data_IF_214091760303
#
_entry.id   IF_214091760303
#
_cell.length_a   1.000
_cell.length_b   1.000
_cell.length_c   1.000
_cell.angle_alpha   90.00
_cell.angle_beta   90.00
_cell.angle_gamma   90.00
#
_symmetry.space_group_name_H-M   'P 1'
#
loop_
_entity.id
_entity.type
_entity.pdbx_description
1 polymer ?
#
# COMPACT_ATOMS: atom_id res chain seq x y z
N UNK A 1 10.95 -54.00 -6.81
CA UNK A 1 11.39 -53.42 -5.40
C UNK A 1 9.95 -53.52 -4.49
N UNK A 2 9.02 -52.79 -5.28
CA UNK A 2 7.22 -53.31 -4.40
C UNK A 2 6.82 -54.47 -4.04
N UNK A 3 7.03 -55.69 -5.02
CA UNK A 3 6.99 -56.70 -4.70
C UNK A 3 8.02 -57.63 -3.74
N UNK A 4 8.83 -57.03 -3.32
CA UNK A 4 10.22 -57.49 -2.68
C UNK A 4 9.70 -57.09 -1.02
N UNK A 5 9.77 -55.69 -1.18
CA UNK A 5 9.13 -55.11 0.15
C UNK A 5 7.61 -54.29 0.06
N UNK A 6 6.48 -55.43 0.04
CA UNK A 6 5.10 -54.63 -0.17
C UNK A 6 4.87 -53.11 0.97
N UNK A 7 5.47 -53.76 2.35
CA UNK A 7 4.83 -52.91 3.19
C UNK A 7 5.67 -51.51 3.39
N UNK A 8 6.76 -51.52 2.77
CA UNK A 8 8.01 -50.49 2.60
C UNK A 8 6.73 -49.26 2.44
N UNK A 9 6.27 -48.40 3.25
CA UNK A 9 5.54 -47.20 2.77
C UNK A 9 6.29 -46.24 1.79
N UNK A 10 7.40 -45.90 1.43
CA UNK A 10 7.72 -45.07 0.06
C UNK A 10 7.47 -45.61 -0.88
N UNK A 11 7.63 -46.78 -1.36
CA UNK A 11 7.27 -47.80 -2.39
C UNK A 11 6.03 -47.82 -3.05
N UNK A 12 4.83 -47.51 -2.40
CA UNK A 12 3.90 -47.74 -1.49
C UNK A 12 3.14 -46.31 -2.20
N UNK A 13 4.11 -45.37 -1.64
CA UNK A 13 3.46 -43.45 -2.07
C UNK A 13 4.25 -43.52 -3.38
N UNK A 14 5.20 -44.15 -3.52
CA UNK A 14 6.00 -43.47 -5.13
C UNK A 14 5.17 -44.45 -6.33
N UNK A 15 4.39 -45.51 -6.03
CA UNK A 15 3.34 -46.02 -7.03
C UNK A 15 2.34 -45.46 -6.91
N UNK A 16 1.75 -44.45 -5.66
CA UNK A 16 0.41 -43.68 -5.62
C UNK A 16 0.36 -42.41 -6.76
N UNK A 17 2.24 -42.09 -6.96
CA UNK A 17 2.38 -40.73 -7.37
C UNK A 17 2.47 -41.27 -9.13
N UNK A 18 2.88 -42.58 -9.52
CA UNK A 18 2.93 -42.83 -10.65
C UNK A 18 1.84 -43.36 -11.34
N UNK A 19 1.15 -43.67 -10.75
CA UNK A 19 -0.73 -43.69 -11.45
C UNK A 19 -1.35 -42.50 -11.44
N UNK A 20 -1.15 -40.98 -10.48
CA UNK A 20 -1.62 -40.41 -10.41
C UNK A 20 -1.21 -39.30 -11.74
N UNK A 21 0.15 -39.54 -11.61
CA UNK A 21 1.25 -39.01 -13.10
C UNK A 21 0.63 -39.16 -14.34
N UNK A 22 0.44 -40.75 -14.48
CA UNK A 22 -0.80 -41.67 -15.46
C UNK A 22 -1.77 -41.63 -15.92
N UNK A 23 -2.50 -40.53 -15.13
CA UNK A 23 -3.96 -40.42 -15.12
C UNK A 23 -5.38 -41.31 -14.68
N UNK A 24 -4.43 -42.56 -14.06
CA UNK A 24 -5.22 -43.43 -13.18
C UNK A 24 -5.64 -42.99 -12.35
N UNK A 25 -6.05 -42.36 -11.61
CA UNK A 25 -6.65 -41.40 -10.38
C UNK A 25 -7.29 -42.85 -9.66
N UNK A 26 -8.06 -43.81 -9.71
CA UNK A 26 -8.81 -44.81 -9.00
C UNK A 26 -7.64 -45.48 -8.48
N UNK A 27 -6.59 -45.94 -8.56
CA UNK A 27 -5.75 -46.38 -8.64
C UNK A 27 -4.63 -45.75 -7.57
N UNK A 28 -4.50 -44.54 -7.98
CA UNK A 28 -3.98 -44.05 -7.09
C UNK A 28 -4.38 -43.44 -5.86
N UNK A 29 -5.64 -43.00 -5.54
CA UNK A 29 -6.26 -43.06 -4.56
C UNK A 29 -6.37 -44.41 -3.49
N UNK A 30 -6.23 -45.60 -4.76
CA UNK A 30 -6.63 -47.04 -3.77
C UNK A 30 -5.26 -47.24 -2.74
N UNK A 31 -4.38 -46.35 -3.64
CA UNK A 31 -2.71 -47.09 -2.86
C UNK A 31 -2.58 -46.07 -2.33
N UNK A 32 -2.82 -44.66 -2.29
CA UNK A 32 -2.51 -44.03 -1.00
C UNK A 32 -3.21 -44.17 -0.04
N UNK A 33 -4.85 -44.59 -0.03
CA UNK A 33 -5.49 -45.38 1.04
C UNK A 33 -4.31 -46.24 1.45
N UNK A 34 -4.06 -47.36 0.94
CA UNK A 34 -3.02 -48.30 1.90
C UNK A 34 -1.60 -47.76 2.81
N UNK A 35 -1.22 -46.75 2.40
CA UNK A 35 -0.46 -46.29 2.77
C UNK A 35 -0.98 -45.76 4.36
N UNK A 36 -1.96 -44.61 4.22
CA UNK A 36 -2.75 -44.61 5.15
C UNK A 36 -3.52 -45.82 5.86
N UNK A 37 -3.55 -46.38 5.87
CA UNK A 37 -3.61 -47.92 7.14
C UNK A 37 -2.27 -48.31 7.91
N UNK A 38 -1.13 -48.31 7.19
CA UNK A 38 -0.17 -47.82 8.02
C UNK A 38 0.01 -47.31 8.69
N UNK A 39 0.19 -45.70 8.02
CA UNK A 39 0.31 -44.58 9.14
C UNK A 39 -0.46 -43.37 8.52
N UNK A 40 -1.54 -43.90 9.29
CA UNK A 40 -3.09 -42.55 9.29
C UNK A 40 -2.53 -40.94 9.39
N UNK A 41 -1.45 -40.48 9.45
CA UNK A 41 -0.92 -38.94 9.49
C UNK A 41 -0.26 -39.08 8.47
N UNK A 42 0.17 -39.55 7.27
CA UNK A 42 1.20 -39.69 6.37
C UNK A 42 0.34 -38.57 5.69
N UNK A 43 1.69 -37.30 5.69
CA UNK A 43 1.00 -36.21 4.71
C UNK A 43 1.37 -36.30 3.45
N UNK A 44 2.42 -36.90 2.64
CA UNK A 44 2.39 -37.08 1.31
C UNK A 44 1.35 -38.37 0.67
N UNK A 45 0.80 -39.22 1.68
CA UNK A 45 -0.43 -39.98 0.96
C UNK A 45 -1.27 -38.89 1.07
N UNK A 46 -1.64 -38.07 1.97
CA UNK A 46 -2.98 -36.83 2.03
C UNK A 46 -2.62 -36.19 0.60
N UNK A 47 -1.61 -35.71 0.43
CA UNK A 47 -1.12 -34.87 -0.84
C UNK A 47 -1.29 -35.38 -1.73
N UNK A 48 -1.13 -36.44 -2.17
CA UNK A 48 -1.82 -37.17 -3.34
C UNK A 48 -3.19 -37.44 -3.61
N UNK A 49 -3.90 -37.98 -2.24
CA UNK A 49 -4.93 -37.69 -2.42
C UNK A 49 -5.71 -36.14 -2.90
N UNK A 50 -4.84 -35.32 -1.93
CA UNK A 50 -5.32 -34.08 -2.52
C UNK A 50 -5.33 -33.45 -3.77
N UNK A 51 -4.57 -34.46 -4.47
CA UNK A 51 -3.68 -33.31 -5.96
C UNK A 51 -4.78 -34.32 -6.94
N UNK A 52 -5.03 -35.82 -5.98
CA UNK A 52 -6.33 -36.63 -7.23
C UNK A 52 -7.63 -35.98 -7.14
N UNK A 53 -7.94 -35.68 -5.90
CA UNK A 53 -9.74 -35.13 -5.62
C UNK A 53 -9.45 -33.86 -6.33
N UNK A 54 -8.55 -33.24 -6.69
CA UNK A 54 -8.50 -31.80 -7.30
C UNK A 54 -8.85 -32.49 -8.93
N UNK A 55 -7.96 -33.19 -9.44
CA UNK A 55 -8.19 -33.72 -10.66
C UNK A 55 -9.52 -34.37 -11.09
N UNK A 56 -10.33 -34.54 -10.15
CA UNK A 56 -11.81 -35.23 -10.51
C UNK A 56 -12.73 -34.14 -9.94
N UNK A 57 -11.78 -32.81 -10.00
CA UNK A 57 -12.79 -31.40 -9.50
C UNK A 57 -13.61 -31.64 -8.33
N UNK A 58 -13.04 -32.78 -7.44
CA UNK A 58 -13.79 -33.19 -5.78
C UNK A 58 -13.02 -31.53 -5.40
N UNK A 59 -13.12 -30.29 -5.07
CA UNK A 59 -12.86 -29.72 -4.24
C UNK A 59 -12.63 -29.53 -2.82
N UNK A 60 -13.89 -30.10 -2.21
CA UNK A 60 -14.32 -30.68 -0.93
C UNK A 60 -13.01 -31.33 -0.31
N UNK A 61 -13.20 -32.54 -1.28
CA UNK A 61 -12.24 -33.71 -0.60
C UNK A 61 -10.92 -32.76 -0.87
N UNK A 62 -10.38 -32.90 -1.98
CA UNK A 62 -8.70 -31.71 -2.20
C UNK A 62 -8.74 -31.42 -0.44
N UNK A 63 -9.60 -29.92 -0.38
CA UNK A 63 -8.73 -29.33 0.72
C UNK A 63 -9.22 -29.73 2.09
N UNK A 64 -9.84 -30.94 2.47
CA UNK A 64 -9.87 -31.54 3.55
C UNK A 64 -8.57 -32.62 3.49
N UNK A 65 -8.66 -32.93 2.66
CA UNK A 65 -7.04 -33.89 2.38
C UNK A 65 -5.94 -33.14 2.72
N UNK A 66 -5.92 -31.86 1.52
CA UNK A 66 -4.66 -30.65 2.07
C UNK A 66 -4.53 -29.95 3.63
N UNK A 67 -5.48 -30.47 4.33
CA UNK A 67 -5.47 -29.49 5.37
C UNK A 67 -4.55 -30.75 6.35
N UNK A 68 -5.47 -32.00 6.45
CA UNK A 68 -4.74 -33.23 7.17
C UNK A 68 -3.49 -33.31 6.66
N UNK A 69 -2.99 -33.07 5.43
CA UNK A 69 -1.13 -33.52 5.58
C UNK A 69 -0.82 -31.91 6.32
N UNK A 70 -1.11 -30.70 6.02
CA UNK A 70 -0.65 -29.55 6.81
C UNK A 70 -0.66 -29.58 8.21
N UNK A 71 -1.41 -30.29 9.02
CA UNK A 71 -1.43 -31.00 10.56
C UNK A 71 -0.35 -31.97 10.93
N UNK A 72 -0.12 -32.41 9.75
CA UNK A 72 1.24 -33.41 9.77
C UNK A 72 2.37 -33.02 10.31
N UNK A 73 2.97 -32.67 11.67
CA UNK A 73 4.55 -32.27 11.66
C UNK A 73 5.68 -33.13 10.91
N UNK A 74 5.28 -34.03 10.45
CA UNK A 74 6.01 -34.84 9.42
C UNK A 74 5.98 -34.14 7.46
N UNK A 75 5.34 -33.10 7.54
CA UNK A 75 5.13 -32.30 6.68
C UNK A 75 6.08 -31.14 6.66
N UNK A 76 7.32 -31.31 6.15
CA UNK A 76 8.09 -29.71 6.17
C UNK A 76 7.80 -29.00 5.79
N UNK A 77 8.27 -27.84 6.79
CA UNK A 77 7.78 -26.08 6.11
C UNK A 77 7.81 -26.04 5.25
N UNK A 78 9.28 -26.04 4.22
CA UNK A 78 9.12 -26.20 2.86
C UNK A 78 8.70 -26.31 1.52
N UNK A 79 7.85 -27.52 2.30
CA UNK A 79 6.94 -28.28 1.38
C UNK A 79 5.50 -27.38 1.68
N UNK A 80 4.70 -27.04 2.85
CA UNK A 80 3.92 -26.38 3.09
C UNK A 80 4.12 -24.89 2.65
N UNK A 81 5.18 -24.60 2.33
CA UNK A 81 5.19 -22.89 1.93
C UNK A 81 5.28 -22.90 0.39
N UNK A 82 5.39 -24.60 -0.03
CA UNK A 82 5.63 -24.15 -1.73
C UNK A 82 4.07 -24.16 -2.02
N UNK A 83 3.02 -25.31 -1.32
CA UNK A 83 1.80 -25.42 -1.54
C UNK A 83 1.00 -23.82 -1.11
N UNK A 84 1.34 -23.22 -0.11
CA UNK A 84 0.67 -22.18 -0.47
C UNK A 84 1.55 -21.24 -1.25
N UNK A 85 2.90 -20.99 -1.43
CA UNK A 85 2.75 -20.08 -2.52
C UNK A 85 2.00 -20.02 -4.00
N UNK A 86 1.58 -21.57 -4.50
CA UNK A 86 0.60 -21.64 -5.65
C UNK A 86 -0.74 -20.89 -5.03
N UNK A 87 -1.20 -20.86 -3.70
CA UNK A 87 -2.06 -20.50 -3.49
C UNK A 87 -1.84 -19.23 -4.06
N UNK A 88 -0.62 -18.36 -3.68
CA UNK A 88 -0.68 -16.88 -3.39
C UNK A 88 -0.60 -16.53 -5.09
N UNK A 89 -0.51 -17.58 -5.96
CA UNK A 89 0.02 -17.20 -7.65
C UNK A 89 -1.78 -16.87 -8.01
N UNK A 90 -2.66 -17.68 -7.12
CA UNK A 90 -4.09 -17.67 -7.42
C UNK A 90 -5.29 -16.33 -6.83
N UNK A 91 -4.42 -15.72 -5.99
CA UNK A 91 -4.94 -14.37 -4.86
C UNK A 91 -4.97 -13.60 -5.87
N UNK A 92 -5.77 -12.25 -5.85
CA UNK A 92 -7.42 -12.64 -4.95
C UNK A 92 -7.98 -13.37 -5.58
N UNK A 93 -8.89 -14.73 -5.10
CA UNK A 93 -9.97 -15.16 -5.69
C UNK A 93 -10.53 -15.80 -4.24
N UNK A 94 -11.47 -15.33 -4.08
CA UNK A 94 -12.72 -15.61 -3.20
C UNK A 94 -12.84 -16.91 -2.38
N UNK A 95 -13.19 -18.17 -3.70
CA UNK A 95 -13.17 -19.58 -3.52
C UNK A 95 -12.00 -20.20 -2.93
N UNK A 96 -11.01 -19.43 -3.20
CA UNK A 96 -9.50 -19.91 -2.53
C UNK A 96 -9.00 -19.36 -1.01
N UNK A 97 -9.93 -18.22 -0.99
CA UNK A 97 -8.69 -17.40 0.58
C UNK A 97 -9.21 -18.10 1.49
N UNK A 98 -10.33 -18.66 1.78
CA UNK A 98 -10.79 -19.00 3.30
C UNK A 98 -9.72 -20.32 3.35
N UNK A 99 -9.49 -21.12 2.58
CA UNK A 99 -8.60 -22.40 2.05
C UNK A 99 -7.14 -22.09 2.58
N UNK A 100 -6.52 -20.34 1.76
CA UNK A 100 -5.44 -19.97 1.92
C UNK A 100 -5.21 -19.64 3.65
N UNK A 101 -6.17 -19.00 4.00
CA UNK A 101 -5.74 -18.88 5.17
C UNK A 101 -5.94 -19.98 6.16
N UNK A 102 -6.66 -20.42 6.07
CA UNK A 102 -7.07 -21.93 7.11
C UNK A 102 -5.40 -22.76 7.14
N UNK A 103 -4.92 -22.97 5.61
CA UNK A 103 -4.00 -23.81 5.87
C UNK A 103 -2.55 -22.93 6.30
N UNK A 104 -2.41 -21.37 5.91
CA UNK A 104 -1.52 -20.46 6.58
C UNK A 104 -1.35 -20.56 8.58
N UNK A 105 -2.77 -20.68 8.80
CA UNK A 105 -2.76 -20.72 10.46
C UNK A 105 -2.71 -22.08 10.71
N UNK A 106 -2.70 -23.41 9.75
CA UNK A 106 -2.08 -24.68 10.28
C UNK A 106 -0.57 -24.77 10.54
N UNK A 107 -0.08 -23.92 9.61
CA UNK A 107 1.29 -23.48 9.24
C UNK A 107 1.67 -22.88 10.30
N UNK A 108 1.71 -21.86 11.08
CA UNK A 108 1.95 -21.21 12.05
C UNK A 108 1.61 -22.27 13.20
N UNK A 109 0.75 -22.74 13.57
CA UNK A 109 0.38 -23.81 14.53
C UNK A 109 1.35 -25.03 14.92
N UNK A 110 1.45 -25.50 13.58
CA UNK A 110 2.33 -26.53 13.86
C UNK A 110 3.92 -26.33 13.64
N UNK A 111 4.57 -24.86 12.88
CA UNK A 111 5.68 -24.34 13.04
C UNK A 111 5.68 -23.05 14.04
N UNK A 112 5.29 -22.96 15.03
CA UNK A 112 5.40 -22.11 15.65
C UNK A 112 6.55 -20.94 16.01
N UNK A 113 7.73 -21.56 15.72
CA UNK A 113 9.01 -20.84 16.09
C UNK A 113 9.78 -20.29 14.38
N UNK A 114 9.08 -21.02 13.38
CA UNK A 114 9.79 -20.44 12.06
C UNK A 114 9.32 -19.79 11.40
N UNK A 115 10.21 -18.51 10.76
CA UNK A 115 10.04 -17.51 10.28
C UNK A 115 9.37 -17.33 8.97
N UNK A 116 9.29 -18.74 8.32
CA UNK A 116 8.60 -18.94 7.05
C UNK A 116 6.89 -19.46 7.25
N UNK A 117 6.74 -19.80 8.07
CA UNK A 117 5.48 -19.92 8.56
C UNK A 117 4.50 -18.49 8.72
N UNK A 118 5.49 -17.43 9.29
CA UNK A 118 4.66 -16.45 9.69
C UNK A 118 4.87 -15.30 8.25
N UNK A 119 5.57 -15.25 7.95
CA UNK A 119 6.42 -14.62 6.43
C UNK A 119 4.55 -15.32 4.87
N UNK A 120 4.73 -16.01 4.89
CA UNK A 120 4.06 -16.59 3.88
C UNK A 120 2.14 -16.62 4.57
N UNK A 121 2.02 -16.55 5.69
CA UNK A 121 1.18 -16.17 6.20
C UNK A 121 0.54 -14.36 6.01
N UNK A 122 1.60 -13.84 6.09
CA UNK A 122 1.60 -12.44 6.31
C UNK A 122 1.46 -12.39 4.26
N UNK A 123 2.02 -12.56 3.97
CA UNK A 123 1.70 -12.67 1.98
C UNK A 123 0.53 -13.09 1.50
N UNK A 124 -0.47 -13.93 2.20
CA UNK A 124 -1.66 -14.33 2.35
C UNK A 124 -2.12 -13.33 2.64
N UNK A 125 -2.08 -12.73 3.88
CA UNK A 125 -2.89 -11.40 4.33
C UNK A 125 -2.93 -10.53 4.15
N UNK A 126 -1.88 -10.20 3.05
CA UNK A 126 -1.72 -9.09 2.48
C UNK A 126 -2.63 -8.63 1.14
N UNK A 127 -2.73 -10.19 0.69
CA UNK A 127 -3.89 -10.25 -0.82
C UNK A 127 -4.74 -10.42 -1.05
N UNK A 128 -5.21 -10.64 0.72
CA UNK A 128 -6.52 -10.53 1.31
C UNK A 128 -6.99 -9.68 2.02
N UNK A 129 -6.25 -8.49 1.79
CA UNK A 129 -6.59 -7.24 2.28
C UNK A 129 -6.61 -7.10 3.53
N UNK A 130 -6.06 -7.91 4.77
CA UNK A 130 -5.95 -7.83 5.80
C UNK A 130 -4.78 -7.13 6.50
N UNK A 131 -4.62 -5.81 5.92
CA UNK A 131 -3.08 -5.64 6.55
C UNK A 131 -2.82 -5.66 7.93
N UNK A 132 -3.47 -5.45 8.73
CA UNK A 132 -3.12 -5.59 10.24
C UNK A 132 -2.12 -6.91 10.72
N UNK A 133 -3.14 -7.97 10.33
CA UNK A 133 -2.55 -9.26 10.74
C UNK A 133 -1.93 -9.38 10.07
N UNK A 134 -1.24 -9.44 8.36
CA UNK A 134 -0.11 -9.35 7.64
C UNK A 134 1.00 -8.78 8.60
N UNK A 135 0.69 -7.45 8.82
CA UNK A 135 1.98 -6.48 10.07
C UNK A 135 2.29 -7.35 11.07
N UNK A 136 1.52 -7.71 11.74
CA UNK A 136 1.80 -8.76 12.71
C UNK A 136 2.30 -9.36 12.80
N UNK A 137 2.30 -10.87 11.57
CA UNK A 137 2.64 -11.88 11.34
C UNK A 137 4.04 -11.87 10.41
N UNK A 138 4.01 -10.56 9.83
CA UNK A 138 5.62 -10.17 9.22
C UNK A 138 6.57 -10.06 10.59
N UNK A 139 6.06 -9.29 11.78
CA UNK A 139 6.74 -8.84 13.04
C UNK A 139 6.88 -10.18 13.42
N UNK A 140 6.08 -11.01 13.45
CA UNK A 140 6.76 -12.23 14.12
C UNK A 140 7.80 -13.16 13.09
N UNK A 141 7.62 -12.71 12.16
CA UNK A 141 8.86 -13.51 11.09
C UNK A 141 9.99 -12.89 11.23
N UNK A 142 10.22 -11.42 11.48
CA UNK A 142 11.34 -11.15 11.76
C UNK A 142 11.99 -11.12 12.96
N UNK A 143 11.26 -11.47 14.12
CA UNK A 143 11.68 -11.96 15.63
C UNK A 143 12.08 -13.26 15.06
N UNK A 144 11.94 -14.23 14.45
CA UNK A 144 12.77 -15.19 14.35
C UNK A 144 13.57 -15.36 13.33
N UNK A 145 13.62 -14.58 12.32
CA UNK A 145 14.77 -13.98 11.03
C UNK A 145 14.68 -12.72 10.66
N UNK A 146 15.65 -11.83 11.23
CA UNK A 146 15.23 -10.42 10.99
C UNK A 146 16.27 -9.89 9.25
N UNK A 147 17.06 -11.20 9.00
CA UNK A 147 17.87 -10.82 8.00
C UNK A 147 17.52 -10.96 6.64
N UNK A 148 16.00 -10.92 6.49
CA UNK A 148 15.54 -10.92 4.96
C UNK A 148 14.81 -9.73 4.57
N UNK A 149 15.21 -8.46 3.80
CA UNK A 149 15.09 -7.15 3.39
C UNK A 149 13.30 -7.03 2.93
N UNK A 150 12.88 -8.23 2.38
CA UNK A 150 11.56 -8.09 1.67
C UNK A 150 10.48 -8.07 2.84
N UNK A 151 11.09 -8.67 4.12
CA UNK A 151 9.45 -8.67 5.20
C UNK A 151 9.75 -7.05 5.97
N UNK A 152 11.00 -6.88 5.95
CA UNK A 152 11.20 -5.48 6.51
C UNK A 152 10.45 -4.18 5.75
N UNK A 153 10.63 -4.35 4.20
CA UNK A 153 9.69 -3.34 3.50
C UNK A 153 8.20 -3.54 3.92
N UNK A 154 7.53 -5.19 3.41
CA UNK A 154 6.36 -5.29 3.62
C UNK A 154 6.05 -4.14 5.46
N UNK A 155 6.67 -4.50 5.86
CA UNK A 155 6.06 -3.97 7.68
C UNK A 155 6.38 -2.42 7.55
N UNK A 156 7.28 -1.44 7.09
CA UNK A 156 7.00 -0.68 6.54
C UNK A 156 5.88 0.03 5.82
N UNK A 157 5.97 -0.47 4.34
CA UNK A 157 5.24 -0.28 3.55
C UNK A 157 3.24 -0.01 4.51
N UNK A 158 3.13 -1.18 5.46
CA UNK A 158 1.67 -1.39 5.86
C UNK A 158 1.65 -0.79 6.84
N UNK A 159 2.99 -0.20 7.65
CA UNK A 159 2.83 1.10 8.64
C UNK A 159 2.52 2.32 7.96
N UNK A 160 2.92 2.34 7.08
CA UNK A 160 2.83 4.04 6.13
C UNK A 160 0.83 3.83 5.92
N UNK A 161 0.82 2.87 5.11
CA UNK A 161 -0.95 2.52 4.59
C UNK A 161 -1.76 2.54 5.72
N UNK A 162 -1.39 1.97 7.10
CA UNK A 162 -1.99 2.37 7.96
C UNK A 162 -2.30 3.37 8.57
N UNK A 163 -1.68 4.37 8.39
CA UNK A 163 -0.55 5.98 9.16
C UNK A 163 -0.66 5.54 10.29
N UNK A 164 0.40 4.60 10.67
CA UNK A 164 0.41 4.59 12.02
C UNK A 164 2.40 4.83 12.21
N UNK A 165 2.27 6.37 12.21
CA UNK A 165 3.81 6.81 12.03
C UNK A 165 4.46 6.60 12.80
N UNK A 166 4.37 6.73 14.13
CA UNK A 166 5.10 5.91 15.09
C UNK A 166 5.92 4.77 14.60
N UNK A 167 5.22 3.85 14.38
CA UNK A 167 5.36 2.45 14.12
C UNK A 167 6.40 2.82 13.08
N UNK A 168 5.52 3.58 12.11
CA UNK A 168 6.62 3.81 10.58
C UNK A 168 8.17 4.06 11.21
N UNK A 169 8.41 5.01 11.48
CA UNK A 169 9.31 5.00 12.27
C UNK A 169 10.66 4.53 12.70
N UNK A 170 10.20 3.94 13.66
CA UNK A 170 10.44 2.27 14.83
C UNK A 170 11.05 1.63 13.73
N UNK A 171 10.10 1.05 13.16
CA UNK A 171 10.40 -0.06 11.99
C UNK A 171 11.34 0.07 10.89
N UNK A 172 11.59 1.09 10.72
CA UNK A 172 11.69 2.25 9.32
C UNK A 172 13.56 2.15 9.87
N UNK A 173 13.47 2.27 11.25
CA UNK A 173 14.71 3.29 11.73
C UNK A 173 15.59 1.91 11.92
N UNK A 174 14.74 0.70 12.47
CA UNK A 174 15.61 -0.46 12.79
C UNK A 174 15.89 -1.19 11.27
N UNK A 175 15.35 -1.14 10.32
CA UNK A 175 15.13 -1.66 9.22
C UNK A 175 16.67 -1.30 8.28
N UNK A 176 16.63 0.24 8.79
CA UNK A 176 17.85 0.76 8.32
C UNK A 176 19.44 0.33 8.70
N UNK A 177 19.05 0.25 10.07
CA UNK A 177 20.37 -0.16 10.56
C UNK A 177 21.05 -1.88 10.13
N UNK A 178 20.26 -2.64 9.63
CA UNK A 178 20.19 -3.97 9.21
C UNK A 178 20.48 -3.85 7.80
N UNK A 179 19.44 -2.57 6.83
CA UNK A 179 19.74 -2.60 5.07
C UNK A 179 19.74 -1.05 5.23
N UNK A 180 21.14 -0.26 4.74
CA UNK A 180 21.62 1.20 4.77
C UNK A 180 21.00 1.21 3.55
N UNK A 181 21.12 0.43 2.95
CA UNK A 181 21.83 0.55 1.02
C UNK A 181 20.35 0.71 0.07
N UNK A 182 19.11 0.29 1.22
CA UNK A 182 17.60 0.41 0.72
C UNK A 182 16.94 1.29 0.58
N UNK A 183 16.91 2.31 -1.01
CA UNK A 183 16.85 3.22 -0.87
C UNK A 183 14.80 3.44 -0.34
N UNK A 184 14.00 2.38 -0.75
CA UNK A 184 12.71 2.47 -0.31
C UNK A 184 12.70 2.89 1.04
N UNK A 185 13.64 2.17 2.26
CA UNK A 185 13.54 2.34 3.76
C UNK A 185 13.86 3.74 4.05
N UNK A 186 14.92 4.46 3.01
CA UNK A 186 14.72 5.27 3.60
C UNK A 186 13.61 6.91 3.00
N UNK A 187 13.23 6.40 1.63
CA UNK A 187 11.67 7.10 1.70
C UNK A 187 11.14 7.11 2.90
N UNK A 188 10.16 6.02 2.81
CA UNK A 188 9.58 5.53 3.91
C UNK A 188 9.85 6.08 5.15
N UNK A 189 11.19 6.32 5.94
CA UNK A 189 11.41 6.84 6.86
C UNK A 189 11.58 8.59 6.86
N UNK A 190 12.03 8.89 5.53
CA UNK A 190 11.66 10.57 5.40
C UNK A 190 10.59 10.80 5.41
N UNK A 191 9.68 10.15 4.92
CA UNK A 191 7.97 10.22 4.98
C UNK A 191 7.55 10.37 6.22
N UNK A 192 8.03 8.95 7.19
CA UNK A 192 7.83 9.20 8.62
C UNK A 192 7.99 10.79 9.60
N UNK A 193 9.17 11.06 9.05
CA UNK A 193 9.19 12.02 9.70
C UNK A 193 8.66 13.20 9.27
N UNK A 194 8.55 13.38 8.34
CA UNK A 194 7.83 14.83 7.71
C UNK A 194 6.50 14.49 7.93
N UNK A 195 5.49 13.86 8.31
CA UNK A 195 4.40 13.28 9.12
C UNK A 195 4.19 13.53 10.59
N UNK A 196 5.97 13.30 10.92
CA UNK A 196 5.98 13.81 12.70
C UNK A 196 6.00 15.33 12.96
N UNK A 197 6.14 16.28 11.44
CA UNK A 197 6.52 17.57 11.47
C UNK A 197 8.06 17.75 12.05
N UNK A 198 8.52 17.02 11.33
CA UNK A 198 10.02 17.09 11.51
C UNK A 198 11.04 17.01 10.57
N UNK A 199 10.70 18.22 9.69
CA UNK A 199 11.20 18.39 7.97
C UNK A 199 12.45 18.69 7.84
N UNK A 200 13.91 18.60 8.74
CA UNK A 200 15.06 19.11 8.61
C UNK A 200 15.42 17.43 9.01
N UNK A 201 15.43 16.28 9.84
CA UNK A 201 14.99 15.05 9.87
C UNK A 201 14.17 14.15 7.98
N UNK A 202 13.66 14.94 8.04
CA UNK A 202 12.71 14.29 6.44
C UNK A 202 13.84 14.36 5.63
N UNK A 203 14.21 15.43 4.66
CA UNK A 203 15.29 16.02 4.05
C UNK A 203 16.50 14.95 4.43
N UNK A 204 17.26 14.90 5.13
CA UNK A 204 18.27 13.96 5.37
C UNK A 204 18.04 12.33 4.82
N UNK A 205 16.93 11.89 5.22
CA UNK A 205 16.47 10.43 5.07
C UNK A 205 16.13 10.39 3.37
N UNK A 206 15.64 11.56 2.58
CA UNK A 206 14.99 11.62 1.61
C UNK A 206 16.13 12.28 0.79
N UNK A 207 16.76 12.77 1.07
CA UNK A 207 18.46 12.72 0.18
C UNK A 207 19.40 11.81 -0.25
N UNK A 208 19.33 11.24 1.53
CA UNK A 208 20.62 10.08 1.38
C UNK A 208 19.43 9.10 0.47
N UNK A 209 18.39 8.46 0.42
CA UNK A 209 17.56 7.72 0.05
C UNK A 209 17.64 8.06 -1.30
N UNK A 210 17.38 9.12 -1.93
CA UNK A 210 17.55 9.52 -3.48
C UNK A 210 18.88 9.46 -4.33
N UNK A 211 20.34 9.38 -3.36
CA UNK A 211 21.09 9.07 -3.84
C UNK A 211 21.40 7.36 -4.41
N UNK A 212 20.84 6.63 -3.85
CA UNK A 212 20.66 5.64 -4.05
C UNK A 212 19.96 4.72 -4.70
N UNK A 213 18.78 5.77 -5.35
CA UNK A 213 17.46 5.32 -5.99
C UNK A 213 17.81 5.28 -7.58
N UNK A 214 19.77 5.73 -8.25
CA UNK A 214 19.84 6.05 -9.37
C UNK A 214 19.07 5.44 -10.58
N UNK A 215 19.10 3.90 -10.49
CA UNK A 215 18.35 3.41 -11.84
C UNK A 215 16.78 2.83 -11.56
N UNK A 216 15.93 4.03 -10.82
CA UNK A 216 14.41 3.55 -10.66
C UNK A 216 13.96 5.23 -10.93
N UNK A 217 13.74 5.91 -12.21
CA UNK A 217 13.16 6.58 -12.50
C UNK A 217 11.93 7.05 -11.53
N UNK A 218 10.86 5.92 -11.35
CA UNK A 218 9.66 6.29 -10.62
C UNK A 218 10.31 6.80 -9.26
N UNK A 219 10.40 6.01 -8.51
CA UNK A 219 11.21 6.21 -7.02
C UNK A 219 11.96 7.74 -6.82
N UNK A 220 12.83 7.95 -8.13
CA UNK A 220 13.30 9.52 -7.98
C UNK A 220 12.17 10.70 -7.94
N UNK A 221 11.58 10.51 -8.74
CA UNK A 221 10.07 11.21 -8.68
C UNK A 221 9.61 11.60 -7.51
N UNK A 222 9.49 10.01 -6.94
CA UNK A 222 8.53 9.75 -5.66
C UNK A 222 9.48 10.83 -4.61
N UNK A 223 10.70 10.34 -4.86
CA UNK A 223 11.57 11.10 -3.73
C UNK A 223 11.71 12.63 -4.03
N UNK A 224 12.15 13.46 -5.23
CA UNK A 224 12.04 14.41 -5.63
C UNK A 224 10.50 15.37 -5.10
N UNK A 225 9.24 14.85 -5.44
CA UNK A 225 8.30 15.44 -4.75
C UNK A 225 7.98 15.41 -3.66
N UNK A 226 8.82 14.46 -2.23
CA UNK A 226 8.90 14.41 -1.01
C UNK A 226 9.75 15.22 -0.48
N UNK A 227 10.80 15.69 -1.14
CA UNK A 227 11.86 16.97 -0.61
C UNK A 227 11.32 17.95 -1.44
N UNK A 228 10.21 18.33 -2.56
CA UNK A 228 9.90 19.51 -3.02
C UNK A 228 8.84 19.97 -1.74
N UNK A 229 8.06 18.91 -1.37
CA UNK A 229 7.30 19.46 -0.31
C UNK A 229 7.98 19.86 1.16
N UNK A 230 9.16 18.74 1.52
CA UNK A 230 10.02 18.89 2.96
C UNK A 230 10.82 20.78 2.88
N UNK A 231 11.32 20.66 1.82
CA UNK A 231 11.89 22.08 1.86
C UNK A 231 11.18 23.49 1.58
N UNK A 232 10.05 23.03 1.04
CA UNK A 232 8.84 24.27 1.20
C UNK A 232 8.21 24.01 2.69
N UNK A 233 8.03 23.47 3.55
CA UNK A 233 8.01 23.17 5.06
C UNK A 233 9.09 24.16 5.70
N UNK A 234 10.53 24.08 5.10
CA UNK A 234 11.18 24.79 5.76
C UNK A 234 11.42 26.12 4.90
N UNK A 235 10.85 26.23 4.41
CA UNK A 235 10.85 27.67 3.56
C UNK A 235 12.08 28.10 2.47
N UNK A 236 12.81 26.88 2.32
CA UNK A 236 13.88 26.70 1.79
C UNK A 236 13.28 26.64 0.09
N UNK A 237 12.14 27.74 -0.31
CA UNK A 237 11.54 27.72 -2.09
C UNK A 237 12.48 27.72 -2.74
N UNK A 238 13.80 28.00 -2.93
CA UNK A 238 14.31 27.46 -4.25
C UNK A 238 14.80 25.94 -4.47
N UNK A 239 14.94 25.40 -3.10
CA UNK A 239 15.40 24.20 -3.25
C UNK A 239 13.87 22.87 -3.55
N UNK A 240 12.71 23.55 -2.74
CA UNK A 240 11.45 23.10 -3.59
C UNK A 240 11.42 23.47 -4.40
N UNK A 241 11.50 24.09 -5.38
CA UNK A 241 10.47 24.84 -6.26
C UNK A 241 11.82 23.36 -7.44
N UNK A 242 13.39 23.48 -7.25
CA UNK A 242 14.26 22.72 -8.24
C UNK A 242 13.98 21.02 -7.76
N UNK A 243 13.34 20.33 -6.59
CA UNK A 243 13.09 19.12 -6.25
C UNK A 243 11.74 19.02 -7.19
N UNK A 244 10.67 19.52 -7.08
CA UNK A 244 9.59 19.56 -8.07
C UNK A 244 9.62 19.55 -9.66
N UNK A 245 10.66 20.30 -10.08
CA UNK A 245 10.89 20.60 -11.60
C UNK A 245 11.93 18.89 -11.74
N UNK A 246 12.54 18.51 -10.72
CA UNK A 246 13.35 17.15 -11.15
C UNK A 246 12.15 16.01 -11.12
N UNK A 247 10.69 16.29 -9.94
CA UNK A 247 10.13 15.28 -9.95
C UNK A 247 9.71 15.31 -11.43
N UNK A 248 9.00 15.97 -11.98
CA UNK A 248 8.27 15.87 -13.36
C UNK A 248 9.13 15.63 -14.37
N UNK A 249 10.73 16.08 -14.29
CA UNK A 249 11.13 15.20 -15.54
C UNK A 249 11.20 13.81 -15.79
N UNK A 250 11.41 12.95 -14.32
CA UNK A 250 10.97 12.04 -14.46
C UNK A 250 9.58 11.22 -14.82
N UNK A 251 8.95 11.94 -13.96
CA UNK A 251 7.27 11.71 -14.45
C UNK A 251 6.42 12.87 -14.42
N UNK A 252 6.69 13.11 -15.27
CA UNK A 252 5.79 14.40 -16.12
C UNK A 252 3.79 14.41 -15.72
N UNK A 253 3.36 12.84 -15.19
CA UNK A 253 2.05 13.55 -14.88
C UNK A 253 2.21 13.11 -13.32
N UNK A 254 3.15 12.96 -12.44
CA UNK A 254 3.17 13.04 -11.25
C UNK A 254 1.79 13.56 -10.53
N UNK A 255 0.82 13.53 -10.38
CA UNK A 255 -0.45 14.06 -10.10
C UNK A 255 -0.29 15.11 -8.42
N UNK A 256 0.44 14.35 -7.49
CA UNK A 256 1.03 14.92 -6.28
C UNK A 256 2.12 15.98 -6.63
N UNK A 257 3.47 15.90 -7.28
CA UNK A 257 4.04 17.19 -7.81
C UNK A 257 3.27 18.10 -8.43
N UNK A 258 2.48 17.84 -9.24
CA UNK A 258 1.72 18.72 -10.01
C UNK A 258 0.97 19.86 -9.03
N UNK A 259 0.08 18.67 -8.63
CA UNK A 259 -0.56 19.54 -7.53
C UNK A 259 -0.29 20.70 -6.21
N UNK A 260 0.86 19.71 -5.86
CA UNK A 260 1.83 20.30 -4.55
C UNK A 260 2.42 22.13 -5.41
N UNK A 261 3.21 21.88 -6.35
CA UNK A 261 3.87 22.26 -6.94
C UNK A 261 2.82 23.83 -7.48
N UNK A 262 1.66 23.41 -8.03
CA UNK A 262 1.01 24.57 -8.56
C UNK A 262 0.30 25.13 -7.16
N UNK A 263 0.01 24.37 -6.37
CA UNK A 263 -0.90 24.99 -4.74
C UNK A 263 0.88 26.11 -4.46
N UNK A 264 1.74 25.79 -3.91
CA UNK A 264 2.79 26.39 -3.49
C UNK A 264 3.37 27.41 -4.32
N UNK A 265 3.06 27.34 -5.38
CA UNK A 265 3.60 28.54 -6.41
C UNK A 265 2.38 29.96 -6.31
N UNK A 266 0.84 29.50 -6.32
CA UNK A 266 -0.10 30.30 -6.00
C UNK A 266 0.37 30.95 -4.72
N UNK A 267 0.45 30.14 -3.71
CA UNK A 267 0.47 31.18 -2.19
C UNK A 267 1.63 31.74 -2.09
N UNK A 268 2.17 31.60 -3.15
CA UNK A 268 3.69 32.70 -3.27
C UNK A 268 3.39 33.81 -4.25
N UNK A 269 2.24 33.57 -5.04
CA UNK A 269 2.13 34.50 -6.15
C UNK A 269 3.28 34.99 -7.21
N UNK A 270 4.06 33.11 -7.16
CA UNK A 270 5.04 33.31 -8.13
C UNK A 270 4.46 32.41 -9.60
N UNK A 271 5.36 32.36 -10.53
CA UNK A 271 5.27 31.14 -11.60
C UNK A 271 3.64 30.96 -11.87
N UNK A 272 2.69 32.39 -11.82
CA UNK A 272 1.05 31.70 -11.80
C UNK A 272 1.20 31.21 -13.28
N UNK A 273 1.46 31.38 -14.65
CA UNK A 273 1.40 30.82 -15.80
C UNK A 273 1.67 29.51 -15.53
N UNK A 274 2.93 28.84 -14.96
CA UNK A 274 3.74 27.81 -14.93
C UNK A 274 2.24 26.74 -13.87
N UNK A 275 2.29 27.74 -12.65
CA UNK A 275 1.14 26.89 -12.06
C UNK A 275 -0.33 26.27 -12.50
N UNK A 276 -0.33 27.15 -13.67
CA UNK A 276 -2.23 27.22 -14.21
C UNK A 276 -1.71 26.26 -15.46
N UNK A 277 -0.98 26.08 -15.52
CA UNK A 277 -0.48 24.73 -16.75
C UNK A 277 -0.61 23.82 -16.19
N UNK A 278 0.01 23.52 -14.85
CA UNK A 278 0.15 21.88 -14.11
C UNK A 278 -1.03 21.98 -13.84
N UNK A 279 -1.65 22.65 -12.97
CA UNK A 279 -3.36 22.64 -12.25
C UNK A 279 -4.21 22.02 -13.40
N UNK A 280 -4.23 22.75 -14.55
CA UNK A 280 -5.10 22.73 -15.69
C UNK A 280 -4.77 21.33 -16.13
N UNK A 281 -3.82 21.06 -16.32
CA UNK A 281 -3.72 19.71 -16.58
C UNK A 281 -3.88 18.40 -15.69
N UNK A 282 -4.25 18.75 -14.70
CA UNK A 282 -4.65 17.86 -13.93
C UNK A 282 -6.07 17.78 -13.35
N UNK A 283 -6.56 19.04 -14.08
CA UNK A 283 -8.48 19.15 -13.88
C UNK A 283 -8.86 18.47 -15.15
N UNK A 284 -7.88 18.71 -15.76
CA UNK A 284 -8.54 17.95 -17.31
C UNK A 284 -8.34 16.34 -17.50
N UNK A 285 -7.65 15.93 -16.55
CA UNK A 285 -7.52 14.12 -16.84
C UNK A 285 -8.31 13.82 -15.56
N UNK A 286 -8.73 14.76 -14.46
CA UNK A 286 -9.56 13.89 -13.35
C UNK A 286 -10.18 15.28 -12.79
N UNK A 287 -11.21 15.54 -13.97
CA UNK A 287 -12.35 16.81 -13.70
C UNK A 287 -13.19 16.60 -12.60
N UNK A 288 -13.42 15.92 -11.46
CA UNK A 288 -14.32 15.06 -10.79
C UNK A 288 -13.43 15.15 -9.35
N UNK A 289 -12.26 15.26 -9.34
CA UNK A 289 -11.70 15.49 -8.66
C UNK A 289 -11.85 16.95 -7.53
N UNK A 290 -11.92 17.01 -6.62
CA UNK A 290 -12.60 18.38 -5.91
C UNK A 290 -11.10 18.77 -5.49
N UNK A 291 -10.00 18.30 -4.99
CA UNK A 291 -8.62 18.74 -4.50
C UNK A 291 -8.06 19.17 -5.40
N UNK A 292 -8.17 19.01 -6.94
CA UNK A 292 -7.23 19.63 -7.85
C UNK A 292 -7.98 20.34 -8.57
N UNK A 293 -9.45 21.03 -8.55
CA UNK A 293 -10.58 21.53 -8.85
C UNK A 293 -9.96 23.02 -7.56
N UNK A 294 -10.01 22.94 -6.64
CA UNK A 294 -9.80 23.68 -5.53
C UNK A 294 -8.42 24.22 -5.70
N UNK A 295 -6.94 23.36 -6.04
CA UNK A 295 -6.34 24.01 -6.40
C UNK A 295 -6.14 24.57 -7.47
N UNK A 296 -6.35 24.53 -8.43
CA UNK A 296 -6.91 25.22 -10.17
C UNK A 296 -7.70 26.58 -9.72
N UNK A 297 -8.24 26.51 -9.06
CA UNK A 297 -9.06 27.80 -8.90
C UNK A 297 -8.53 28.64 -7.92
N UNK A 298 -7.75 28.33 -7.14
CA UNK A 298 -6.70 29.36 -6.60
C UNK A 298 -5.84 29.85 -7.02
N UNK A 299 -4.86 28.90 -8.07
CA UNK A 299 -4.20 29.63 -9.11
C UNK A 299 -4.94 30.76 -9.96
N UNK A 300 -6.22 30.31 -10.41
CA UNK A 300 -6.77 31.49 -11.38
C UNK A 300 -7.01 32.55 -10.57
N UNK A 301 -7.31 32.73 -9.04
CA UNK A 301 -7.75 33.44 -7.81
C UNK A 301 -6.61 34.72 -7.83
N UNK A 302 -5.18 33.82 -7.72
CA UNK A 302 -4.05 34.13 -7.52
C UNK A 302 -4.12 35.23 -9.09
N UNK A 303 -4.50 35.07 -9.91
CA UNK A 303 -4.25 35.60 -11.67
C UNK A 303 -5.39 36.31 -11.63
N UNK A 304 -6.13 36.48 -10.92
CA UNK A 304 -7.84 37.47 -10.57
C UNK A 304 -8.49 37.21 -11.82
N UNK A 305 -8.46 36.16 -12.06
CA UNK A 305 -9.74 35.36 -12.71
C UNK A 305 -10.45 35.28 -11.88
N UNK A 306 -11.63 35.34 -11.11
CA UNK A 306 -12.41 35.60 -10.35
C UNK A 306 -13.68 34.75 -10.90
N UNK A 307 -13.89 34.68 -12.27
CA UNK A 307 -14.51 34.00 -12.54
C UNK A 307 -14.39 32.78 -13.42
N UNK A 308 -13.14 32.26 -13.57
CA UNK A 308 -12.62 31.21 -13.88
C UNK A 308 -12.71 29.96 -12.69
N UNK A 309 -12.08 31.15 -11.42
CA UNK A 309 -12.21 30.31 -10.21
C UNK A 309 -12.87 29.48 -9.48
N UNK A 310 -14.32 30.72 -9.80
CA UNK A 310 -15.47 30.41 -9.19
C UNK A 310 -16.53 29.19 -10.17
N UNK A 311 -15.84 29.07 -11.67
CA UNK A 311 -16.59 27.62 -11.92
C UNK A 311 -16.17 26.65 -11.85
N UNK A 312 -14.72 26.69 -11.13
CA UNK A 312 -14.10 25.27 -10.93
C UNK A 312 -14.46 25.18 -9.35
N UNK A 313 -14.67 25.93 -8.46
CA UNK A 313 -15.09 26.00 -7.28
C UNK A 313 -16.27 25.23 -7.19
N UNK A 314 -17.32 25.69 -7.53
CA UNK A 314 -18.88 25.40 -8.16
C UNK A 314 -18.91 24.09 -8.41
N UNK A 315 -17.88 23.24 -9.33
CA UNK A 315 -18.17 21.94 -9.77
C UNK A 315 -17.17 21.29 -8.48
N UNK A 316 -16.08 22.13 -7.85
CA UNK A 316 -15.75 21.12 -6.66
C UNK A 316 -16.87 20.84 -5.81
N UNK A 317 -17.10 21.84 -4.93
CA UNK A 317 -18.26 21.62 -3.97
C UNK A 317 -19.48 20.76 -4.57
N UNK A 318 -19.68 20.37 -5.41
CA UNK A 318 -20.50 19.06 -6.13
C UNK A 318 -20.71 17.82 -5.18
N UNK A 319 -18.87 17.63 -5.06
CA UNK A 319 -18.59 16.58 -4.38
C UNK A 319 -17.94 17.28 -2.52
N UNK A 320 -17.17 17.51 -2.62
CA UNK A 320 -16.89 18.20 -1.36
C UNK A 320 -17.45 19.04 -0.62
N UNK A 321 -17.22 18.67 0.70
CA UNK A 321 -17.41 19.39 2.10
C UNK A 321 -16.80 19.66 2.95
N UNK A 322 -14.88 19.85 2.21
CA UNK A 322 -14.10 20.84 2.87
C UNK A 322 -14.24 22.23 3.14
N UNK A 323 -14.01 22.54 4.47
CA UNK A 323 -13.83 23.78 4.48
C UNK A 323 -13.02 24.90 4.49
N UNK A 324 -11.67 24.09 3.95
CA UNK A 324 -10.51 25.00 2.90
C UNK A 324 -11.54 25.54 1.58
N UNK A 325 -12.44 24.36 0.80
CA UNK A 325 -13.05 24.43 -0.25
C UNK A 325 -13.84 25.32 -0.46
N UNK A 326 -14.69 25.73 0.82
CA UNK A 326 -16.04 26.26 0.96
C UNK A 326 -15.05 27.75 1.38
N UNK A 327 -14.28 27.90 2.13
CA UNK A 327 -13.83 29.31 2.48
C UNK A 327 -12.86 30.17 1.41
N UNK A 328 -12.69 29.24 0.31
CA UNK A 328 -11.84 29.37 -1.10
C UNK A 328 -12.68 29.90 -2.09
N UNK A 329 -14.70 29.54 -1.94
CA UNK A 329 -15.20 29.92 -2.84
C UNK A 329 -15.17 30.95 -2.10
N UNK A 330 -16.10 31.49 -0.90
CA UNK A 330 -16.56 32.70 0.04
C UNK A 330 -15.52 33.96 -0.15
N UNK A 331 -13.98 33.37 -0.53
CA UNK A 331 -12.95 34.39 -0.82
C UNK A 331 -13.54 34.75 -2.58
N UNK A 332 -13.44 34.15 -3.39
CA UNK A 332 -14.04 34.51 -4.89
C UNK A 332 -15.25 34.81 -4.75
N UNK A 333 -16.02 34.42 -4.16
CA UNK A 333 -17.28 35.50 -4.12
C UNK A 333 -17.39 36.91 -3.63
N UNK A 334 -16.75 37.04 -2.33
CA UNK A 334 -16.10 38.09 -2.00
C UNK A 334 -15.88 39.35 -3.32
N UNK A 335 -14.48 38.63 -4.17
CA UNK A 335 -13.99 39.20 -5.20
C UNK A 335 -14.82 39.90 -6.03
N UNK A 336 -15.48 38.95 -6.17
CA UNK A 336 -16.96 39.21 -7.46
C UNK A 336 -17.99 40.21 -6.80
N UNK A 337 -17.77 40.76 -5.59
CA UNK A 337 -18.79 41.57 -4.98
C UNK A 337 -19.82 41.19 -4.53
N UNK A 338 -20.22 40.05 -4.16
CA UNK A 338 -20.96 39.30 -4.28
C UNK A 338 -20.87 38.73 -2.13
N UNK A 339 -20.69 40.13 -1.66
CA UNK A 339 -20.09 40.26 -0.28
C UNK A 339 -21.39 39.46 0.73
N UNK A 340 -22.83 39.26 1.05
CA UNK A 340 -23.63 38.47 1.78
C UNK A 340 -23.29 36.69 1.49
N UNK A 341 -23.11 36.70 0.21
CA UNK A 341 -22.80 35.08 -0.04
C UNK A 341 -21.49 34.52 0.50
N UNK A 342 -20.56 35.43 0.08
CA UNK A 342 -19.31 35.39 0.74
C UNK A 342 -19.02 34.98 2.02
N UNK A 343 -20.02 35.91 2.65
CA UNK A 343 -19.90 35.87 4.30
C UNK A 343 -20.88 34.76 5.01
N UNK A 344 -22.00 34.39 3.81
CA UNK A 344 -22.26 32.73 4.48
C UNK A 344 -21.96 31.61 3.77
N UNK A 345 -21.09 31.67 2.90
CA UNK A 345 -20.17 30.65 2.88
C UNK A 345 -18.73 30.39 3.55
N UNK A 346 -18.43 31.54 3.95
CA UNK A 346 -17.45 31.56 5.40
C UNK A 346 -17.88 30.97 6.36
N UNK A 347 -19.17 31.05 7.01
CA UNK A 347 -20.23 30.54 8.42
C UNK A 347 -20.64 29.18 7.64
N UNK A 348 -20.20 28.79 6.66
CA UNK A 348 -20.92 27.20 6.56
C UNK A 348 -19.02 26.65 6.25
N UNK A 349 -18.29 27.17 5.71
CA UNK A 349 -16.75 26.85 5.56
C UNK A 349 -16.72 26.13 7.56
N UNK A 350 -16.45 27.92 8.10
CA UNK A 350 -16.02 27.67 9.70
C UNK A 350 -17.05 26.40 10.18
N UNK A 351 -18.30 25.55 9.54
CA UNK A 351 -18.84 25.17 10.48
C UNK A 351 -18.64 23.24 10.33
N UNK A 352 -18.07 23.13 9.01
CA UNK A 352 -17.31 22.02 8.51
C UNK A 352 -15.84 21.94 8.52
N UNK A 353 -15.43 22.75 9.04
CA UNK A 353 -13.62 22.51 9.82
C UNK A 353 -12.92 22.41 8.76
N UNK A 354 -11.73 22.79 8.45
CA UNK A 354 -10.14 22.60 8.17
C UNK A 354 -10.13 24.12 7.43
N UNK A 355 -10.42 25.35 7.88
CA UNK A 355 -10.25 26.67 7.07
C UNK A 355 -9.08 27.71 7.87
N UNK A 356 -8.68 28.34 7.58
CA UNK A 356 -7.57 29.07 7.77
C UNK A 356 -8.16 29.65 9.23
N UNK A 357 -7.08 30.21 9.27
CA UNK A 357 -6.70 31.11 11.14
C UNK A 357 -7.45 32.02 10.82
N UNK A 358 -7.47 32.81 9.38
CA UNK A 358 -8.35 34.24 9.35
C UNK A 358 -9.61 33.61 9.31
N UNK A 359 -10.52 32.78 8.75
CA UNK A 359 -11.81 32.09 8.80
C UNK A 359 -12.73 33.45 10.60
N UNK A 360 -12.27 33.22 11.48
CA UNK A 360 -13.12 33.99 12.42
C UNK A 360 -13.28 35.23 11.45
N UNK A 361 -12.27 36.61 11.75
CA UNK A 361 -11.88 37.27 11.17
C UNK A 361 -12.72 38.22 10.23
N UNK A 362 -12.48 37.05 8.85
CA UNK A 362 -13.52 37.22 7.95
C UNK A 362 -15.04 37.12 8.03
N UNK A 363 -15.37 36.25 9.21
CA UNK A 363 -16.86 36.15 9.30
C UNK A 363 -17.15 37.37 10.21
N UNK A 364 -16.23 37.38 11.31
CA UNK A 364 -16.43 38.65 12.34
C UNK A 364 -16.88 40.31 11.55
N UNK A 365 -15.70 40.53 11.07
CA UNK A 365 -15.66 41.60 10.39
C UNK A 365 -16.33 41.88 8.69
N UNK A 366 -17.14 40.63 8.10
CA UNK A 366 -17.67 40.38 6.80
C UNK A 366 -16.59 41.18 5.67
N UNK A 367 -15.42 40.81 5.84
CA UNK A 367 -14.30 41.16 4.87
C UNK A 367 -13.44 40.27 5.11
N UNK A 368 -12.51 39.82 3.70
CA UNK A 368 -11.76 39.27 3.18
C UNK A 368 -10.29 39.97 3.62
N UNK A 369 -9.63 39.01 3.98
CA UNK A 369 -8.38 38.78 5.02
C UNK A 369 -7.35 37.89 4.06
N UNK A 370 -5.90 38.13 3.69
CA UNK A 370 -5.41 37.13 2.92
C UNK A 370 -3.80 36.89 3.48
#
# INVERSE_FOLDING_TARGET
MIKANPDEIRYVLAQAEMYAANNRLPDALRVAQQALRTDPENPQAHMIMADVYRQQGNAAESEKQIKLAFESPGLDIDDKVRVLVDFIKQLPNPKLEQTALDLAAITIRVHPKDAKAYSVAGDIQTLTNRKKDARDNYLKAIKYDNTRYQIWQQVVLIDAELNQTDSLLTHSERALELFPNQAPLWFYNGVGYMLKKQPTKGVKSLEYGRKLATDNPELLAQFDTQLGDAYHELKDYKKSDAAYEAALTFDANNAQALNNYSYFLSMRGEKLDRAKEMAGKLVKQFPENDTYLDTYAWVLYKQKDYAGARQSLEKALQTSKDGTVIEHYGDVLYQLGEKDKAHAEWLRAKKNGGTSELIDRKIKDKKLYE
#
